data_IF_382984369098
#
_entry.id   IF_382984369098
#
_cell.length_a   1.000
_cell.length_b   1.000
_cell.length_c   1.000
_cell.angle_alpha   90.00
_cell.angle_beta   90.00
_cell.angle_gamma   90.00
#
_symmetry.space_group_name_H-M   'P 1'
#
loop_
_entity.id
_entity.type
_entity.pdbx_description
1 polymer ?
#
# COMPACT_ATOMS: atom_id res chain seq x y z
N UNK A 1 -11.12 21.01 6.77
CA UNK A 1 -10.05 21.84 5.31
C UNK A 1 -8.94 21.53 5.06
N UNK A 2 -9.32 20.30 3.82
CA UNK A 2 -8.18 19.65 3.64
C UNK A 2 -7.09 20.89 2.58
N UNK A 3 -6.16 20.81 2.99
CA UNK A 3 -5.00 21.90 2.42
C UNK A 3 -4.17 21.14 1.67
N UNK A 4 -4.44 20.71 -0.04
CA UNK A 4 -3.83 20.38 -0.74
C UNK A 4 -3.51 21.38 -1.74
N UNK A 5 -2.14 21.31 -1.30
CA UNK A 5 -1.06 22.32 -1.80
C UNK A 5 -0.63 21.69 -3.27
N UNK A 6 -0.55 21.96 -4.21
CA UNK A 6 -0.31 21.25 -5.40
C UNK A 6 1.04 21.94 -6.11
N UNK A 7 2.15 21.32 -5.71
CA UNK A 7 3.27 21.95 -7.02
C UNK A 7 3.38 21.47 -8.29
N UNK A 8 2.99 21.66 -9.20
CA UNK A 8 2.55 21.01 -10.52
C UNK A 8 1.53 20.59 -10.80
N UNK A 9 1.56 19.79 -12.38
CA UNK A 9 0.42 19.80 -12.71
C UNK A 9 0.08 18.21 -12.39
N UNK A 10 -1.17 18.11 -11.72
CA UNK A 10 -1.67 17.22 -11.05
C UNK A 10 -3.13 16.96 -12.25
N UNK A 11 -3.45 15.76 -12.36
CA UNK A 11 -4.49 15.34 -13.20
C UNK A 11 -5.06 14.29 -12.38
N UNK A 12 -6.84 14.98 -12.19
CA UNK A 12 -7.29 14.21 -11.73
C UNK A 12 -8.03 13.07 -12.94
N UNK A 13 -8.16 11.95 -12.72
CA UNK A 13 -8.95 11.25 -13.76
C UNK A 13 -10.24 10.70 -13.11
N UNK A 14 -11.50 10.96 -13.68
CA UNK A 14 -12.78 10.92 -12.86
C UNK A 14 -13.45 9.12 -14.27
N UNK A 15 -13.98 8.36 -13.50
CA UNK A 15 -14.61 7.33 -14.09
C UNK A 15 -15.45 7.71 -14.55
N UNK A 16 -15.96 7.46 -15.98
CA UNK A 16 -17.23 8.18 -16.36
C UNK A 16 -18.07 7.17 -17.04
N UNK A 17 -17.73 5.65 -16.65
CA UNK A 17 -18.43 4.31 -17.29
C UNK A 17 -18.32 4.21 -18.45
N UNK A 18 -17.08 4.88 -18.81
CA UNK A 18 -16.98 4.07 -20.45
C UNK A 18 -16.54 2.94 -20.98
N UNK A 19 -15.83 2.91 -19.92
CA UNK A 19 -15.33 1.25 -20.28
C UNK A 19 -15.77 0.35 -19.31
N UNK A 20 -15.93 -0.97 -19.66
CA UNK A 20 -16.34 -1.95 -18.81
C UNK A 20 -15.40 -2.37 -17.85
N UNK A 21 -15.07 -2.95 -17.03
CA UNK A 21 -13.94 -3.20 -15.76
C UNK A 21 -13.16 -4.17 -16.54
N UNK A 22 -13.36 -5.27 -17.54
CA UNK A 22 -12.49 -6.15 -18.06
C UNK A 22 -11.38 -5.88 -19.64
N UNK A 23 -12.16 -4.76 -19.82
CA UNK A 23 -11.54 -3.73 -20.76
C UNK A 23 -10.62 -3.22 -19.93
N UNK A 24 -10.83 -2.32 -18.83
CA UNK A 24 -9.67 -1.76 -18.04
C UNK A 24 -8.14 -2.59 -16.99
N UNK A 25 -9.04 -3.80 -17.11
CA UNK A 25 -8.13 -5.17 -16.27
C UNK A 25 -7.39 -5.30 -17.57
N UNK A 26 -8.01 -5.40 -18.95
CA UNK A 26 -6.67 -5.56 -20.27
C UNK A 26 -5.90 -4.50 -20.51
N UNK A 27 -6.60 -3.20 -20.48
CA UNK A 27 -5.33 -2.18 -20.30
C UNK A 27 -4.11 -2.48 -19.24
N UNK A 28 -4.73 -2.73 -17.81
CA UNK A 28 -3.69 -2.66 -16.66
C UNK A 28 -2.60 -4.07 -17.23
N UNK A 29 -3.12 -5.01 -17.44
CA UNK A 29 -2.36 -6.16 -17.93
C UNK A 29 -1.40 -5.62 -19.02
N UNK A 30 -1.37 -5.08 -20.36
CA UNK A 30 -1.02 -4.81 -21.09
C UNK A 30 -0.04 -3.65 -21.05
N UNK A 31 -0.31 -2.57 -19.62
CA UNK A 31 0.55 -1.87 -19.36
C UNK A 31 1.92 -2.26 -18.23
N UNK A 32 1.19 -2.90 -17.21
CA UNK A 32 1.79 -3.74 -16.59
C UNK A 32 2.95 -4.54 -16.91
N UNK A 33 3.57 -5.11 -18.63
CA UNK A 33 4.62 -5.84 -19.07
C UNK A 33 5.45 -4.49 -19.19
N UNK A 34 5.29 -3.22 -19.67
CA UNK A 34 6.37 -2.15 -19.84
C UNK A 34 6.85 -1.59 -18.03
N UNK A 35 5.45 -1.45 -17.40
CA UNK A 35 5.38 -0.22 -16.47
C UNK A 35 4.97 -1.64 -15.50
N UNK A 36 5.71 -1.74 -14.28
CA UNK A 36 5.67 -2.95 -13.49
C UNK A 36 4.99 -2.37 -12.15
N UNK A 37 3.79 -2.23 -11.77
CA UNK A 37 2.60 -1.66 -11.12
C UNK A 37 2.69 -1.99 -9.82
N UNK A 38 3.05 -1.37 -8.64
CA UNK A 38 3.06 -2.09 -7.07
C UNK A 38 1.71 -1.32 -6.64
N UNK A 39 1.24 -2.04 -5.57
CA UNK A 39 -0.08 -1.51 -4.74
C UNK A 39 0.62 -1.24 -3.31
N UNK A 40 0.44 0.24 -2.75
CA UNK A 40 0.60 -0.01 -1.23
C UNK A 40 -0.99 0.26 -0.40
N UNK A 41 -1.25 -0.85 0.47
CA UNK A 41 -1.71 -1.46 1.76
C UNK A 41 -1.74 -0.51 2.79
N UNK A 42 -1.67 0.59 3.35
CA UNK A 42 -1.20 1.11 4.48
C UNK A 42 -2.55 0.08 5.72
N UNK A 43 -2.32 -0.51 6.39
CA UNK A 43 -3.51 -1.17 7.33
C UNK A 43 -3.31 -1.09 8.72
N UNK A 44 -4.02 -0.91 8.92
CA UNK A 44 -4.02 -1.12 11.23
C UNK A 44 -4.43 -2.43 11.36
N UNK A 45 -3.69 -3.02 12.03
CA UNK A 45 -4.00 -4.14 12.45
C UNK A 45 -5.31 -4.49 13.25
N UNK A 46 -6.45 -3.76 13.84
CA UNK A 46 -7.21 -3.53 13.65
C UNK A 46 -8.26 -4.09 12.54
N UNK A 47 -8.28 -3.71 11.48
CA UNK A 47 -8.93 -3.75 10.14
C UNK A 47 -9.07 -5.24 9.78
N UNK A 48 -7.91 -6.35 10.18
CA UNK A 48 -7.99 -7.90 9.69
C UNK A 48 -9.10 -8.15 10.17
N UNK A 49 -9.51 -7.21 11.34
CA UNK A 49 -10.76 -8.33 11.50
C UNK A 49 -12.41 -7.45 11.81
N UNK A 50 -12.14 -6.63 10.41
CA UNK A 50 -13.32 -5.92 9.91
C UNK A 50 -13.54 -6.23 8.87
N UNK A 51 -14.36 -6.16 8.06
CA UNK A 51 -15.58 -6.48 7.17
C UNK A 51 -14.76 -6.21 5.65
N UNK A 52 -14.47 -5.11 5.35
CA UNK A 52 -13.64 -4.22 4.58
C UNK A 52 -12.38 -4.99 4.01
N UNK A 53 -11.79 -5.10 4.81
CA UNK A 53 -10.15 -5.81 4.03
C UNK A 53 -10.03 -7.04 3.81
N UNK A 54 -11.02 -8.02 4.28
CA UNK A 54 -11.19 -9.31 3.93
C UNK A 54 -11.39 -9.58 2.08
N UNK A 55 -12.32 -8.90 1.81
CA UNK A 55 -13.10 -8.78 0.78
C UNK A 55 -12.17 -7.74 -0.11
N UNK A 56 -11.45 -6.78 0.63
CA UNK A 56 -10.59 -6.05 -0.28
C UNK A 56 -9.07 -7.27 -1.00
N UNK A 57 -9.05 -7.88 -0.02
CA UNK A 57 -7.70 -9.00 -0.59
C UNK A 57 -8.39 -10.11 -1.08
N UNK A 58 -9.30 -10.58 -1.47
CA UNK A 58 -9.87 -11.03 -1.97
C UNK A 58 -10.23 -11.13 -3.36
N UNK A 59 -10.13 -9.39 -3.89
CA UNK A 59 -10.56 -8.70 -4.76
C UNK A 59 -9.36 -8.81 -5.63
N UNK A 60 -8.19 -8.20 -4.66
CA UNK A 60 -6.61 -8.20 -5.14
C UNK A 60 -6.01 -9.44 -5.47
N UNK A 61 -6.51 -10.55 -4.71
CA UNK A 61 -5.59 -12.13 -4.86
C UNK A 61 -6.36 -12.19 -6.74
N UNK A 62 -7.73 -11.89 -7.20
CA UNK A 62 -7.44 -11.81 -8.49
C UNK A 62 -7.00 -11.37 -9.64
N UNK A 63 -6.19 -10.30 -9.67
CA UNK A 63 -5.76 -9.24 -10.06
C UNK A 63 -4.10 -10.26 -10.53
N UNK A 64 -4.02 -9.85 -11.42
CA UNK A 64 -2.95 -10.34 -12.17
C UNK A 64 -1.78 -9.33 -12.85
N UNK A 65 -2.47 -8.16 -12.50
CA UNK A 65 -1.13 -7.27 -13.33
C UNK A 65 -0.56 -6.74 -12.21
N UNK A 66 -0.42 -6.70 -10.88
CA UNK A 66 0.11 -6.16 -9.59
C UNK A 66 1.78 -7.24 -10.00
N UNK A 67 2.96 -6.20 -9.56
CA UNK A 67 4.12 -6.87 -9.21
C UNK A 67 4.49 -7.13 -8.06
N UNK A 68 3.94 -6.73 -6.83
CA UNK A 68 4.18 -6.51 -5.47
C UNK A 68 3.19 -5.88 -4.92
N UNK A 69 2.87 -5.81 -3.80
CA UNK A 69 2.07 -5.53 -2.64
C UNK A 69 2.51 -5.13 -1.64
N UNK A 70 3.04 -3.56 -1.10
CA UNK A 70 3.38 -3.28 -0.02
C UNK A 70 2.46 -2.96 1.33
N UNK A 71 2.45 -3.79 2.35
CA UNK A 71 1.50 -3.59 3.32
C UNK A 71 1.87 -2.91 4.39
N UNK A 72 1.80 -1.92 4.94
CA UNK A 72 1.84 -0.74 5.86
C UNK A 72 1.32 -0.82 7.22
N UNK A 73 1.73 -2.43 7.45
CA UNK A 73 0.94 -2.72 9.35
C UNK A 73 1.12 -1.65 10.21
N UNK A 74 0.76 -0.81 10.70
CA UNK A 74 0.43 -0.13 11.55
C UNK A 74 -0.13 -0.70 13.55
N UNK A 75 0.13 -0.16 14.57
CA UNK A 75 -0.53 -0.55 15.61
C UNK A 75 -0.27 -1.92 15.55
N UNK A 76 0.50 -2.84 15.51
CA UNK A 76 0.75 -4.27 15.93
C UNK A 76 1.80 -4.96 17.10
N UNK A 77 1.69 -5.10 17.90
CA UNK A 77 2.71 -5.95 18.64
C UNK A 77 2.88 -7.28 17.50
N UNK A 78 4.69 -7.93 18.11
CA UNK A 78 4.63 -8.85 17.69
C UNK A 78 4.18 -10.34 16.95
N UNK A 79 2.76 -10.61 18.10
CA UNK A 79 2.27 -11.48 17.59
C UNK A 79 1.08 -11.19 16.70
N UNK A 80 0.93 -9.92 17.07
CA UNK A 80 -0.47 -9.46 16.17
C UNK A 80 0.34 -9.36 14.31
N UNK A 81 1.78 -9.21 14.43
CA UNK A 81 2.39 -9.04 13.21
C UNK A 81 2.77 -10.51 12.47
N UNK A 82 2.87 -11.31 13.15
CA UNK A 82 2.83 -12.76 12.81
C UNK A 82 1.38 -13.08 12.29
N UNK A 83 0.39 -13.25 12.84
CA UNK A 83 -1.18 -13.04 12.24
C UNK A 83 -1.81 -12.27 11.04
N UNK A 84 -0.66 -11.37 11.01
CA UNK A 84 -1.06 -10.21 9.88
C UNK A 84 -0.42 -11.09 8.68
N UNK A 85 0.87 -11.29 8.84
CA UNK A 85 1.81 -12.50 7.70
C UNK A 85 0.56 -13.26 7.35
N UNK A 86 0.25 -14.79 8.30
CA UNK A 86 -0.48 -15.90 8.05
C UNK A 86 -2.46 -14.75 7.57
N UNK A 87 -2.62 -13.89 7.64
CA UNK A 87 -3.57 -13.38 7.19
C UNK A 87 -3.38 -12.93 5.50
N UNK A 88 -2.13 -12.21 5.23
CA UNK A 88 -1.65 -12.18 3.89
C UNK A 88 -1.47 -13.35 2.86
N UNK A 89 -1.09 -14.75 3.53
CA UNK A 89 -0.44 -14.93 2.33
C UNK A 89 -1.82 -16.40 1.46
N UNK A 90 -2.54 -15.68 1.54
CA UNK A 90 -3.53 -15.89 0.31
C UNK A 90 -3.56 -14.95 -0.50
N UNK A 91 -2.49 -13.92 -0.79
CA UNK A 91 -2.07 -13.17 -2.04
C UNK A 91 -1.55 -13.95 -2.56
N UNK A 92 -2.01 -13.89 -3.56
CA UNK A 92 -0.76 -14.96 -5.31
C UNK A 92 0.16 -14.08 -5.76
N UNK A 93 0.09 -12.61 -5.82
CA UNK A 93 0.91 -11.60 -5.51
C UNK A 93 2.07 -11.85 -4.76
N UNK A 94 3.24 -11.19 -4.85
CA UNK A 94 4.14 -11.28 -3.85
C UNK A 94 4.37 -9.84 -3.25
N UNK A 95 4.43 -10.35 -1.29
CA UNK A 95 3.86 -9.07 -0.78
C UNK A 95 5.10 -9.05 0.19
N UNK A 96 4.75 -7.39 0.84
CA UNK A 96 6.03 -7.45 1.47
C UNK A 96 5.08 -6.36 2.81
N UNK A 97 5.12 -7.08 4.35
CA UNK A 97 4.81 -6.60 5.74
C UNK A 97 5.79 -5.19 6.01
N UNK A 98 5.41 -4.35 5.88
CA UNK A 98 6.26 -3.09 6.55
C UNK A 98 5.88 -2.91 8.12
N UNK A 99 6.61 -3.67 8.95
CA UNK A 99 5.15 -3.13 10.08
C UNK A 99 6.07 -2.74 11.36
N UNK A 100 5.22 -1.10 10.95
CA UNK A 100 5.93 -0.09 11.57
C UNK A 100 6.18 -0.11 13.01
N UNK A 101 5.22 -0.71 13.68
CA UNK A 101 6.20 -1.21 15.49
C UNK A 101 7.00 -2.11 15.47
N UNK A 102 7.89 -2.76 14.54
CA UNK A 102 8.61 -3.66 14.46
C UNK A 102 10.11 -2.70 14.96
N UNK A 103 11.27 -3.99 15.13
CA UNK A 103 12.34 -3.00 15.65
C UNK A 103 13.19 -2.56 14.62
N UNK A 104 13.11 -3.19 12.81
CA UNK A 104 13.85 -2.99 12.05
C UNK A 104 13.62 -1.47 11.67
N UNK A 105 12.19 -1.21 11.38
CA UNK A 105 11.92 0.21 11.04
C UNK A 105 11.73 1.26 12.26
N UNK A 106 11.48 1.12 13.66
CA UNK A 106 12.19 1.84 14.88
C UNK A 106 13.86 2.27 15.11
N UNK A 107 14.30 1.46 14.46
CA UNK A 107 16.16 1.29 14.21
C UNK A 107 16.12 2.29 13.35
N UNK A 108 15.22 2.05 11.61
CA UNK A 108 15.38 3.08 10.28
C UNK A 108 14.63 4.98 11.15
N UNK A 109 13.93 4.89 11.78
CA UNK A 109 13.35 5.77 12.19
C UNK A 109 13.85 6.52 13.13
N UNK A 110 15.17 6.25 13.95
CA UNK A 110 15.99 6.76 14.73
C UNK A 110 16.79 7.40 14.14
N UNK A 111 17.42 6.73 12.91
CA UNK A 111 18.63 7.02 11.88
C UNK A 111 17.85 8.63 10.97
N UNK A 112 16.65 8.22 10.79
CA UNK A 112 16.36 9.12 9.95
C UNK A 112 16.12 10.46 10.76
N UNK A 113 15.26 10.40 11.57
CA UNK A 113 15.07 11.42 12.84
C UNK A 113 16.51 12.22 12.99
N UNK A 114 17.70 11.21 13.27
CA UNK A 114 19.04 12.10 13.56
C UNK A 114 19.56 13.30 12.15
N UNK A 115 18.72 12.72 10.64
CA UNK A 115 19.14 13.54 9.88
C UNK A 115 17.64 14.90 9.69
N UNK A 116 17.15 14.79 10.11
CA UNK A 116 15.68 15.51 9.95
C UNK A 116 14.62 15.35 8.91
N UNK A 117 15.02 13.65 8.42
CA UNK A 117 14.27 12.89 7.45
C UNK A 117 13.23 12.34 7.88
N UNK A 118 13.33 12.15 9.00
CA UNK A 118 11.37 11.59 9.28
C UNK A 118 10.24 12.24 9.92
N UNK A 119 9.20 11.51 9.24
CA UNK A 119 7.91 12.02 9.76
C UNK A 119 7.62 12.54 10.87
N UNK A 120 7.22 13.51 11.32
CA UNK A 120 7.23 14.13 12.60
C UNK A 120 6.15 13.35 13.13
N UNK A 121 5.13 13.07 12.75
CA UNK A 121 3.39 13.06 12.87
C UNK A 121 3.28 11.48 12.70
N UNK A 122 2.69 10.55 13.70
CA UNK A 122 2.42 9.14 13.99
C UNK A 122 0.89 9.69 13.10
N UNK A 123 0.96 7.87 12.49
CA UNK A 123 -1.19 8.26 11.48
C UNK A 123 -0.35 7.36 10.42
N UNK A 124 -1.56 7.51 9.27
CA UNK A 124 -1.01 6.69 8.03
C UNK A 124 -0.61 7.57 7.32
N UNK A 125 -0.40 9.16 7.23
CA UNK A 125 0.46 9.48 6.58
C UNK A 125 1.93 8.84 6.48
N UNK A 126 2.35 8.58 7.76
CA UNK A 126 3.80 8.26 7.97
C UNK A 126 3.80 6.75 7.44
N UNK A 127 2.98 6.13 7.44
CA UNK A 127 2.55 4.91 7.54
C UNK A 127 2.84 4.83 5.68
N UNK A 128 2.52 5.38 5.07
CA UNK A 128 2.04 5.50 3.35
C UNK A 128 3.80 6.24 3.10
N UNK A 129 4.77 7.07 3.65
CA UNK A 129 5.65 7.64 3.52
C UNK A 129 6.57 6.48 3.65
N UNK A 130 6.53 5.68 4.59
CA UNK A 130 7.67 4.45 4.56
C UNK A 130 7.42 3.13 3.70
N UNK A 131 6.00 2.55 3.42
CA UNK A 131 5.63 2.56 2.10
C UNK A 131 6.44 2.79 0.52
N UNK A 132 6.47 3.80 0.73
CA UNK A 132 6.56 4.61 -0.55
C UNK A 132 8.20 4.24 -0.59
N UNK A 133 8.98 4.33 0.46
CA UNK A 133 10.53 4.50 0.59
C UNK A 133 10.86 3.19 0.06
N UNK A 134 9.68 1.71 0.80
CA UNK A 134 10.12 0.51 0.59
C UNK A 134 10.18 0.26 -1.11
N UNK A 135 9.18 0.86 -1.57
CA UNK A 135 8.91 0.73 -2.99
C UNK A 135 10.03 1.18 -3.68
N UNK A 136 10.66 2.45 -3.61
CA UNK A 136 11.41 3.19 -4.26
C UNK A 136 12.93 2.51 -3.65
N UNK A 137 13.31 1.92 -2.75
CA UNK A 137 14.13 1.31 -2.25
C UNK A 137 14.43 -0.45 -2.92
N UNK A 138 13.09 -0.61 -3.45
CA UNK A 138 13.24 -2.16 -3.86
C UNK A 138 13.31 -1.42 -5.46
N UNK A 139 13.13 -0.84 -6.33
CA UNK A 139 13.08 -0.39 -7.62
C UNK A 139 12.45 -1.07 -8.37
N UNK A 140 11.74 -2.09 -8.27
CA UNK A 140 11.13 -2.80 -9.08
C UNK A 140 9.63 -2.31 -9.23
N UNK A 141 9.00 -1.30 -9.36
CA UNK A 141 7.61 -0.89 -9.92
C UNK A 141 8.43 0.70 -10.58
N UNK A 142 7.13 0.91 -11.43
CA UNK A 142 7.40 2.51 -12.30
C UNK A 142 6.31 3.36 -11.88
N UNK A 143 4.97 2.79 -11.02
CA UNK A 143 3.83 3.19 -10.92
C UNK A 143 3.39 2.21 -9.11
N UNK A 144 3.02 3.39 -8.46
CA UNK A 144 2.77 3.12 -7.16
C UNK A 144 1.21 3.56 -7.24
N UNK A 145 -0.06 2.43 -6.82
CA UNK A 145 -1.53 2.86 -6.16
C UNK A 145 -1.36 2.28 -4.98
N UNK A 146 -2.20 3.38 -4.68
CA UNK A 146 -2.46 3.34 -2.85
C UNK A 146 -3.83 3.40 -2.30
N UNK A 147 -4.39 2.24 -1.90
CA UNK A 147 -5.38 1.72 -1.68
C UNK A 147 -6.08 1.57 0.32
N UNK A 148 -6.96 2.12 0.34
CA UNK A 148 -7.33 1.97 1.92
C UNK A 148 -8.04 0.81 2.26
N UNK A 149 -7.54 0.33 3.09
CA UNK A 149 -7.89 -1.04 4.05
C UNK A 149 -9.11 -1.09 4.18
N UNK A 150 -10.04 0.07 4.65
CA UNK A 150 -11.82 0.16 5.41
C UNK A 150 -12.44 0.63 4.48
N UNK A 151 -12.30 0.76 2.88
CA UNK A 151 -13.39 0.87 2.29
C UNK A 151 -14.39 0.25 2.08
N UNK A 152 -15.57 0.42 2.34
CA UNK A 152 -16.47 -0.48 2.01
C UNK A 152 -17.55 -0.29 0.83
N UNK A 153 -17.48 -1.26 -0.09
CA UNK A 153 -17.93 -1.28 -1.19
C UNK A 153 -19.70 -2.03 -1.21
#
# INVERSE_FOLDING_TARGET
MSDFYQDGTISTLHDFGTKSTKDLEKDLLNFSKERKMELILPCLYSELKGDALPKIVTEISKTNYLNHIIIGLDKASETQARKAWTFFEKLETPFTILWNDGPNLKKLDKELKKLDLAPNEYGKGRNVWYCIGMSIARDSARSVALHDCDIKT
#
